data_IF_057609348427
#
_entry.id   IF_057609348427
#
_cell.length_a   1.000
_cell.length_b   1.000
_cell.length_c   1.000
_cell.angle_alpha   90.00
_cell.angle_beta   90.00
_cell.angle_gamma   90.00
#
_symmetry.space_group_name_H-M   'P 1'
#
loop_
_entity.id
_entity.type
_entity.pdbx_description
1 polymer ?
#
# COMPACT_ATOMS: atom_id res chain seq x y z
N UNK A 1 -11.67 7.76 11.29
CA UNK A 1 -12.60 7.10 10.32
C UNK A 1 -11.89 6.32 9.88
N UNK A 2 -13.05 5.34 8.78
CA UNK A 2 -12.84 3.94 8.20
C UNK A 2 -13.24 4.30 6.92
N UNK A 3 -12.71 3.95 5.64
CA UNK A 3 -13.39 4.09 3.94
C UNK A 3 -12.90 3.33 3.85
N UNK A 4 -14.01 2.47 2.54
CA UNK A 4 -13.35 1.38 1.93
C UNK A 4 -14.45 1.38 0.59
N UNK A 5 -14.20 -0.06 -0.15
CA UNK A 5 -14.66 0.08 -1.40
C UNK A 5 -15.54 -0.91 -1.62
N UNK A 6 -15.70 -2.01 -0.33
CA UNK A 6 -16.31 -3.02 -0.12
C UNK A 6 -15.23 -4.23 -0.22
N UNK A 7 -14.33 -4.13 -0.83
CA UNK A 7 -13.23 -5.57 -0.68
C UNK A 7 -12.15 -4.57 -0.04
N UNK A 8 -11.38 -3.57 0.10
CA UNK A 8 -10.09 -3.15 0.91
C UNK A 8 -10.72 -2.07 1.62
N UNK A 9 -10.56 -1.89 2.97
CA UNK A 9 -10.83 -0.48 3.55
C UNK A 9 -9.48 -0.10 4.18
N UNK A 10 -9.27 1.14 4.23
CA UNK A 10 -8.36 1.75 4.88
C UNK A 10 -8.84 2.70 5.97
N UNK A 11 -7.95 2.98 6.94
CA UNK A 11 -8.37 3.27 8.48
C UNK A 11 -7.66 4.25 8.68
N UNK A 12 -8.33 5.63 9.09
CA UNK A 12 -7.35 6.89 8.99
C UNK A 12 -7.41 7.34 10.10
N UNK A 13 -6.35 7.41 10.93
CA UNK A 13 -6.09 7.66 11.90
C UNK A 13 -5.76 9.08 12.25
N UNK A 14 -5.93 9.65 13.20
CA UNK A 14 -5.14 11.09 13.53
C UNK A 14 -3.60 10.93 14.43
N UNK A 15 -2.42 11.80 13.68
CA UNK A 15 -1.94 12.05 13.99
C UNK A 15 -1.64 12.18 16.16
N UNK A 16 -0.83 11.41 16.18
CA UNK A 16 -0.31 11.52 17.90
C UNK A 16 0.94 11.71 17.84
N UNK A 17 1.20 12.00 19.23
CA UNK A 17 2.65 12.41 19.50
C UNK A 17 3.48 11.21 19.46
N UNK A 18 4.93 11.05 19.10
CA UNK A 18 5.31 9.94 18.93
C UNK A 18 5.02 9.15 17.47
N UNK A 19 4.07 9.96 16.65
CA UNK A 19 3.91 8.99 15.44
C UNK A 19 3.39 10.44 14.28
N UNK A 20 4.83 9.38 13.34
CA UNK A 20 4.73 10.39 11.64
C UNK A 20 3.32 10.35 10.80
N UNK A 21 3.03 11.30 10.48
CA UNK A 21 2.18 10.65 9.25
C UNK A 21 2.31 10.17 8.11
N UNK A 22 1.86 9.74 7.31
CA UNK A 22 2.24 8.70 6.21
C UNK A 22 1.21 7.41 6.49
N UNK A 23 2.14 6.81 5.22
CA UNK A 23 1.06 5.54 5.24
C UNK A 23 2.13 4.36 5.99
N UNK A 24 1.10 4.06 7.60
CA UNK A 24 1.75 3.65 8.35
C UNK A 24 1.79 1.92 8.75
N UNK A 25 0.90 1.02 8.03
CA UNK A 25 0.78 -0.21 7.88
C UNK A 25 -0.15 -1.00 6.58
N UNK A 26 -0.67 -1.89 6.19
CA UNK A 26 -1.46 -2.54 5.36
C UNK A 26 -1.32 -3.76 5.95
N UNK A 27 -2.79 -4.35 5.62
CA UNK A 27 -3.25 -5.91 6.64
C UNK A 27 -3.53 -6.82 5.59
N UNK A 28 -3.03 -7.97 5.38
CA UNK A 28 -3.65 -9.15 4.52
C UNK A 28 -4.75 -9.72 5.51
N UNK A 29 -6.38 -10.01 4.70
CA UNK A 29 -6.82 -11.03 5.38
C UNK A 29 -6.81 -12.53 4.61
N UNK A 30 -6.56 -13.97 5.05
CA UNK A 30 -6.30 -14.68 4.65
C UNK A 30 -7.83 -15.49 5.27
N UNK A 31 -7.80 -17.12 4.10
CA UNK A 31 -8.55 -17.94 4.84
C UNK A 31 -8.32 -18.96 5.67
N UNK A 32 -6.95 -19.62 6.10
CA UNK A 32 -6.54 -20.41 6.92
C UNK A 32 -5.11 -19.76 7.49
N UNK A 33 -5.42 -19.12 8.69
CA UNK A 33 -4.71 -18.20 9.52
C UNK A 33 -3.60 -19.22 10.24
N UNK A 34 -3.50 -20.21 10.62
CA UNK A 34 -2.84 -21.55 11.34
C UNK A 34 -2.36 -22.09 10.00
N UNK A 35 -3.13 -22.38 8.65
CA UNK A 35 -1.94 -22.45 7.76
C UNK A 35 -0.78 -21.36 7.19
N UNK A 36 -0.90 -19.76 7.59
CA UNK A 36 0.46 -19.24 7.32
C UNK A 36 1.15 -19.06 8.62
N UNK A 37 0.85 -19.87 9.34
CA UNK A 37 1.51 -19.82 10.54
C UNK A 37 2.57 -21.01 10.46
N UNK A 38 1.97 -22.09 10.25
CA UNK A 38 2.70 -23.11 9.64
C UNK A 38 3.91 -23.12 8.55
N UNK A 39 3.31 -22.27 7.39
CA UNK A 39 4.42 -22.22 6.70
C UNK A 39 5.15 -20.96 6.89
N UNK A 40 5.24 -19.71 8.08
CA UNK A 40 6.10 -18.54 8.42
C UNK A 40 7.01 -19.55 9.74
N UNK A 41 6.26 -20.64 10.66
CA UNK A 41 7.20 -21.41 10.94
C UNK A 41 8.38 -21.89 10.48
N UNK A 42 8.16 -22.76 9.72
CA UNK A 42 8.53 -23.37 8.57
C UNK A 42 9.81 -22.89 8.22
N UNK A 43 9.63 -21.49 6.92
CA UNK A 43 10.58 -21.05 6.31
C UNK A 43 10.56 -19.71 7.13
N UNK A 44 10.41 -19.51 7.71
CA UNK A 44 10.81 -18.22 8.20
C UNK A 44 10.86 -18.06 10.09
N UNK A 45 12.08 -18.81 11.00
CA UNK A 45 11.40 -19.25 12.12
C UNK A 45 12.11 -18.24 12.66
N UNK A 46 12.69 -17.02 12.34
CA UNK A 46 12.38 -15.41 13.61
C UNK A 46 11.82 -14.76 13.00
N UNK A 47 10.66 -14.78 12.40
CA UNK A 47 9.11 -14.25 11.81
C UNK A 47 8.43 -14.21 12.91
N UNK A 48 7.86 -13.46 14.11
CA UNK A 48 6.97 -13.68 15.14
C UNK A 48 5.13 -13.23 14.50
N UNK A 49 4.37 -14.26 15.24
CA UNK A 49 2.62 -13.27 15.12
C UNK A 49 2.88 -13.74 16.42
N UNK A 50 2.06 -12.57 16.47
CA UNK A 50 1.48 -12.30 17.52
C UNK A 50 -0.09 -11.87 17.66
N UNK A 51 -0.07 -12.20 18.88
CA UNK A 51 -2.13 -11.53 19.13
C UNK A 51 -1.99 -10.06 19.18
N UNK A 52 -3.43 -9.35 18.63
CA UNK A 52 -3.10 -8.10 18.91
C UNK A 52 -3.98 -7.82 20.20
N UNK A 53 -4.11 -6.90 20.73
CA UNK A 53 -5.12 -6.43 22.09
C UNK A 53 -6.26 -6.22 21.40
N UNK A 54 -7.62 -6.48 22.68
CA UNK A 54 -9.26 -6.91 22.07
C UNK A 54 -9.19 -5.43 21.77
N UNK A 55 -8.76 -4.55 22.27
CA UNK A 55 -9.28 -3.16 21.89
C UNK A 55 -8.64 -2.30 19.96
N UNK A 56 -8.20 -3.54 19.62
CA UNK A 56 -7.45 -3.16 17.75
C UNK A 56 -8.21 -4.40 17.66
N UNK A 57 -9.78 -3.24 17.00
CA UNK A 57 -10.80 -4.46 16.29
C UNK A 57 -10.59 -4.65 14.86
N UNK A 58 -10.02 -4.17 13.52
CA UNK A 58 -9.47 -4.28 12.66
C UNK A 58 -8.28 -5.68 12.32
N UNK A 59 -7.85 -6.27 13.01
CA UNK A 59 -6.85 -7.29 12.63
C UNK A 59 -6.66 -7.58 14.36
N UNK A 60 -6.59 -9.29 14.31
CA UNK A 60 -6.63 -10.17 15.26
C UNK A 60 -5.25 -10.39 15.33
N UNK A 61 -4.66 -10.19 14.68
CA UNK A 61 -2.78 -10.41 14.75
C UNK A 61 -2.14 -9.51 13.96
N UNK A 62 -0.51 -9.68 14.48
CA UNK A 62 0.45 -8.54 13.94
C UNK A 62 1.24 -9.06 13.65
N UNK A 63 1.98 -9.13 12.58
CA UNK A 63 3.14 -9.99 11.67
C UNK A 63 4.00 -9.03 11.35
N UNK A 64 5.56 -9.06 10.93
CA UNK A 64 6.69 -8.46 10.04
C UNK A 64 6.92 -9.36 9.02
N UNK A 65 7.19 -8.84 7.88
CA UNK A 65 7.98 -9.40 7.18
C UNK A 65 9.97 -9.33 7.14
N UNK A 66 10.01 -9.79 6.26
CA UNK A 66 11.79 -9.91 6.30
C UNK A 66 12.38 -8.56 6.11
N UNK A 67 12.06 -7.75 5.88
CA UNK A 67 12.57 -6.59 5.49
C UNK A 67 12.21 -5.41 7.04
N UNK A 68 11.60 -6.37 7.85
CA UNK A 68 10.68 -5.31 9.20
C UNK A 68 9.72 -4.36 9.08
N UNK A 69 9.16 -4.66 7.68
CA UNK A 69 7.50 -3.88 7.47
C UNK A 69 6.64 -4.69 8.38
N UNK A 70 5.88 -4.00 9.25
CA UNK A 70 5.11 -4.42 9.61
C UNK A 70 3.32 -4.57 9.25
N UNK A 71 2.95 -5.45 9.24
CA UNK A 71 1.69 -5.66 8.85
C UNK A 71 0.85 -6.18 9.63
N UNK A 72 -0.79 -6.13 9.60
CA UNK A 72 -2.19 -7.00 9.99
C UNK A 72 -2.30 -7.88 8.94
N UNK A 73 -2.55 -9.16 10.33
CA UNK A 73 -2.76 -10.37 9.79
C UNK A 73 -4.32 -10.86 10.03
N UNK A 74 -5.21 -11.28 9.46
CA UNK A 74 -6.69 -11.49 9.88
C UNK A 74 -7.21 -12.65 9.20
N UNK A 75 -8.45 -13.47 9.45
CA UNK A 75 -9.44 -14.23 9.06
C UNK A 75 -10.42 -13.79 9.53
N UNK A 76 -11.24 -14.09 8.40
CA UNK A 76 -12.79 -13.90 8.96
C UNK A 76 -13.76 -14.39 9.76
N UNK A 77 -13.94 -14.13 10.79
CA UNK A 77 -14.82 -15.08 12.22
C UNK A 77 -14.11 -15.03 12.93
N UNK A 78 -12.38 -14.09 13.09
CA UNK A 78 -11.83 -14.45 14.10
C UNK A 78 -12.23 -13.22 15.35
N UNK A 79 -12.17 -13.35 16.70
CA UNK A 79 -12.74 -13.05 17.53
C UNK A 79 -12.69 -11.50 17.99
N UNK A 80 -11.13 -11.23 17.31
CA UNK A 80 -10.30 -9.56 17.82
C UNK A 80 -10.55 -8.75 16.64
N UNK A 81 -11.60 -9.48 15.64
CA UNK A 81 -11.53 -8.70 13.73
C UNK A 81 -12.62 -8.10 13.91
N UNK A 82 -12.72 -6.64 13.53
CA UNK A 82 -14.03 -6.42 13.46
C UNK A 82 -14.49 -5.83 11.61
N UNK A 83 -15.62 -6.19 11.38
CA UNK A 83 -16.14 -6.32 9.67
C UNK A 83 -16.56 -5.26 9.42
N UNK A 84 -15.35 -4.13 9.30
CA UNK A 84 -15.92 -2.67 9.29
C UNK A 84 -16.07 -2.35 7.47
N UNK A 85 -15.14 -2.88 6.63
CA UNK A 85 -15.09 -2.97 5.15
C UNK A 85 -16.02 -4.03 4.29
N UNK A 86 -16.93 -5.03 5.00
CA UNK A 86 -17.35 -6.04 3.96
C UNK A 86 -18.49 -5.29 3.96
N UNK A 87 -19.14 -4.18 4.17
CA UNK A 87 -20.88 -3.52 3.91
C UNK A 87 -20.80 -3.49 2.63
N UNK A 88 -19.86 -3.40 2.01
CA UNK A 88 -20.27 -3.37 0.16
C UNK A 88 -20.34 -4.19 -1.00
N UNK A 89 -20.80 -4.19 -1.71
CA UNK A 89 -20.11 -4.76 -3.14
C UNK A 89 -18.93 -3.72 -4.07
N UNK A 90 -18.39 -4.96 -4.71
CA UNK A 90 -17.16 -4.40 -5.48
C UNK A 90 -17.51 -3.86 -6.48
N UNK A 91 -18.35 -2.81 -6.73
CA UNK A 91 -19.19 -2.12 -7.73
C UNK A 91 -18.85 -0.51 -7.46
N UNK A 92 -17.95 0.11 -7.26
CA UNK A 92 -17.54 0.90 -6.83
C UNK A 92 -16.75 1.91 -7.97
N UNK A 93 -17.48 3.02 -8.38
CA UNK A 93 -16.35 3.68 -9.57
C UNK A 93 -15.27 4.20 -9.08
N UNK A 94 -14.98 4.32 -7.83
CA UNK A 94 -13.63 4.42 -7.09
C UNK A 94 -13.09 3.51 -6.17
N UNK A 95 -12.36 2.79 -6.82
CA UNK A 95 -11.96 1.41 -5.94
C UNK A 95 -10.04 1.11 -5.56
N UNK A 96 -9.44 0.70 -4.33
CA UNK A 96 -8.32 0.48 -4.61
C UNK A 96 -7.56 -0.16 -5.79
N UNK A 97 -6.91 -0.23 -5.79
CA UNK A 97 -5.87 -0.97 -7.22
C UNK A 97 -4.78 -1.59 -6.42
N UNK A 98 -3.94 -0.63 -5.75
CA UNK A 98 -2.61 -1.48 -5.52
C UNK A 98 -2.06 -0.45 -4.40
N UNK A 99 -0.91 -0.92 -3.85
CA UNK A 99 -0.07 -0.42 -2.77
C UNK A 99 1.09 -0.49 -3.48
N UNK A 100 2.36 0.17 -3.13
CA UNK A 100 3.53 -0.33 -3.03
C UNK A 100 4.45 0.04 -2.21
N UNK A 101 5.61 -0.55 -1.85
CA UNK A 101 6.56 -0.61 -1.39
C UNK A 101 8.27 -0.37 -1.91
N UNK A 102 8.80 0.12 -1.22
CA UNK A 102 10.38 0.19 -2.07
C UNK A 102 11.58 -0.62 -0.89
N UNK A 103 12.03 -1.29 -0.52
CA UNK A 103 12.75 -2.45 -0.22
C UNK A 103 14.44 -2.50 -0.81
N UNK A 104 15.31 -3.07 0.03
CA UNK A 104 16.84 -3.35 -0.43
C UNK A 104 16.84 -4.60 -1.52
N UNK A 105 15.98 -5.68 -0.54
CA UNK A 105 15.72 -7.21 -1.65
C UNK A 105 14.83 -7.37 -1.80
N UNK A 106 13.92 -6.87 -3.33
CA UNK A 106 12.39 -7.08 -3.70
C UNK A 106 12.25 -8.49 -3.91
N UNK A 107 13.05 -9.39 -4.20
CA UNK A 107 13.07 -10.58 -4.74
C UNK A 107 12.89 -11.47 -3.42
N UNK A 108 13.55 -11.32 -2.95
CA UNK A 108 13.95 -11.79 -1.25
C UNK A 108 12.39 -11.65 -0.72
N UNK A 109 11.73 -10.63 -0.47
CA UNK A 109 10.13 -10.18 -0.30
C UNK A 109 9.19 -10.63 -1.38
N UNK A 110 9.66 -10.83 -2.57
CA UNK A 110 8.56 -11.37 -3.33
C UNK A 110 7.84 -12.65 -2.81
N UNK A 111 9.43 -13.17 -2.62
CA UNK A 111 9.28 -14.76 -2.62
C UNK A 111 8.50 -15.10 -0.94
N UNK A 112 9.03 -14.10 -0.28
CA UNK A 112 7.93 -14.48 1.04
C UNK A 112 6.34 -14.11 1.28
N UNK A 113 5.92 -13.09 0.28
CA UNK A 113 4.85 -13.22 0.27
C UNK A 113 4.05 -13.59 -0.86
N UNK A 114 4.82 -14.52 -1.79
CA UNK A 114 4.09 -15.48 -2.63
C UNK A 114 4.24 -17.00 -2.06
N UNK A 115 5.20 -17.10 -1.04
CA UNK A 115 5.16 -18.41 -0.85
C UNK A 115 4.38 -18.33 0.46
N UNK A 116 4.22 -17.50 1.16
CA UNK A 116 3.42 -17.59 2.67
C UNK A 116 2.01 -17.24 2.11
N UNK A 117 1.28 -16.61 1.58
CA UNK A 117 0.40 -16.39 1.40
C UNK A 117 -0.35 -16.46 -0.12
N UNK A 118 0.98 -17.52 -0.98
CA UNK A 118 -0.28 -18.31 -1.98
C UNK A 118 -0.04 -17.47 -2.95
N UNK A 119 0.40 -15.98 -3.31
CA UNK A 119 -0.28 -15.06 -4.17
C UNK A 119 0.40 -14.97 -5.71
N UNK A 120 0.20 -15.07 -6.88
CA UNK A 120 0.98 -15.27 -7.53
C UNK A 120 1.70 -14.16 -8.08
N UNK A 121 2.80 -14.45 -8.74
CA UNK A 121 4.28 -13.64 -8.60
C UNK A 121 4.64 -13.40 -9.93
N UNK A 122 4.53 -12.00 -9.99
CA UNK A 122 4.74 -11.26 -11.51
C UNK A 122 5.62 -10.55 -11.28
N UNK A 123 6.33 -10.06 -12.42
CA UNK A 123 7.30 -8.76 -12.53
C UNK A 123 6.33 -7.72 -12.39
N UNK A 124 6.68 -6.80 -11.62
CA UNK A 124 6.06 -5.05 -12.07
C UNK A 124 6.17 -4.47 -13.00
N UNK A 125 5.16 -4.10 -13.82
CA UNK A 125 5.74 -2.58 -14.59
C UNK A 125 6.59 -1.54 -14.17
N UNK A 126 6.18 -1.58 -12.85
CA UNK A 126 7.70 -0.43 -12.45
C UNK A 126 8.99 -0.28 -12.82
N UNK A 127 9.34 -1.44 -13.62
CA UNK A 127 10.69 -2.17 -14.31
C UNK A 127 11.84 -2.95 -13.51
N UNK A 128 13.10 -2.78 -13.84
CA UNK A 128 13.47 -3.87 -13.42
C UNK A 128 13.80 -4.14 -12.38
N UNK A 129 13.72 -5.07 -11.74
CA UNK A 129 13.91 -5.62 -10.24
C UNK A 129 12.88 -5.44 -9.48
N UNK A 130 11.84 -4.90 -9.99
CA UNK A 130 10.46 -4.28 -9.23
C UNK A 130 9.57 -5.90 -9.43
N UNK A 131 8.20 -6.41 -8.70
CA UNK A 131 7.61 -7.34 -8.60
C UNK A 131 6.30 -7.17 -8.60
N UNK A 132 5.30 -8.01 -8.87
CA UNK A 132 3.78 -7.94 -8.01
C UNK A 132 3.14 -8.76 -7.60
N UNK A 133 2.26 -8.57 -6.85
CA UNK A 133 1.90 -9.78 -6.36
C UNK A 133 0.49 -9.46 -5.90
N UNK A 134 -0.42 -10.68 -6.84
CA UNK A 134 -2.07 -10.09 -6.49
C UNK A 134 -3.11 -10.83 -6.12
N UNK A 135 -4.32 -10.46 -5.61
CA UNK A 135 -4.91 -11.38 -5.38
C UNK A 135 -6.69 -11.51 -6.20
N UNK A 136 -5.83 -10.57 -7.58
CA UNK A 136 -6.95 -10.59 -8.28
C UNK A 136 -7.75 -9.23 -8.52
N UNK A 137 -7.82 -8.67 -7.65
CA UNK A 137 -8.30 -7.31 -6.83
C UNK A 137 -7.25 -6.51 -7.05
N UNK A 138 -6.59 -6.74 -5.89
CA UNK A 138 -5.70 -5.96 -5.61
C UNK A 138 -4.14 -5.83 -5.60
N UNK A 139 -3.17 -5.18 -6.03
CA UNK A 139 -1.77 -5.70 -6.13
C UNK A 139 -1.20 -4.96 -5.15
N UNK A 140 0.28 -5.93 -4.48
CA UNK A 140 1.22 -5.47 -4.21
C UNK A 140 2.31 -5.61 -4.86
N UNK A 141 2.83 -3.69 -5.03
CA UNK A 141 4.13 -3.54 -6.39
C UNK A 141 4.94 -3.64 -5.02
N UNK A 142 6.33 -4.01 -5.18
CA UNK A 142 7.54 -4.84 -4.20
C UNK A 142 8.40 -3.53 -5.50
N UNK A 143 8.93 -2.19 -5.20
CA UNK A 143 10.32 -2.05 -5.78
C UNK A 143 11.24 -1.72 -5.20
N UNK A 144 12.62 -1.99 -5.93
CA UNK A 144 13.62 -1.49 -5.39
C UNK A 144 14.02 -0.36 -4.87
N UNK A 145 14.66 -0.08 -3.69
CA UNK A 145 15.09 0.35 -3.03
C UNK A 145 16.62 0.75 -3.17
N UNK A 146 16.99 1.83 -3.86
CA UNK A 146 18.86 2.07 -3.64
C UNK A 146 19.60 3.11 -2.93
N UNK A 147 20.40 3.69 -2.67
CA UNK A 147 21.10 4.68 -2.25
C UNK A 147 20.92 5.51 -2.96
N UNK A 148 20.86 5.72 -4.50
CA UNK A 148 21.02 6.64 -5.26
C UNK A 148 19.76 7.17 -4.95
N UNK A 149 18.42 6.58 -4.81
CA UNK A 149 17.11 7.15 -4.64
C UNK A 149 17.13 8.67 -3.60
N UNK A 150 18.01 8.17 -2.48
CA UNK A 150 17.88 9.00 -1.55
C UNK A 150 18.86 10.56 -2.25
N UNK A 151 19.99 10.28 -2.34
CA UNK A 151 20.98 11.38 -2.95
C UNK A 151 20.05 12.37 -4.17
N UNK A 152 19.32 11.29 -4.97
CA UNK A 152 18.91 12.14 -6.32
C UNK A 152 17.35 12.63 -6.11
N UNK A 153 16.68 11.34 -5.23
CA UNK A 153 15.10 11.67 -4.75
C UNK A 153 14.23 12.26 -3.97
N UNK A 154 15.13 11.70 -2.89
CA UNK A 154 14.80 11.96 -1.26
C UNK A 154 14.24 11.03 -0.70
N UNK A 155 13.96 9.64 -1.20
CA UNK A 155 13.31 8.50 -0.76
C UNK A 155 14.12 8.09 0.34
N UNK A 156 14.77 8.78 1.54
CA UNK A 156 14.83 8.51 2.72
C UNK A 156 15.45 7.12 3.04
N UNK A 157 14.40 6.08 3.08
CA UNK A 157 14.78 4.58 3.43
C UNK A 157 13.52 4.02 2.79
N UNK A 158 13.90 2.41 2.95
CA UNK A 158 12.81 1.64 2.49
C UNK A 158 11.35 1.25 3.39
N UNK A 159 10.33 1.99 2.83
CA UNK A 159 9.27 1.69 3.29
C UNK A 159 8.23 1.78 1.97
N UNK A 160 6.97 1.59 2.97
CA UNK A 160 5.47 2.10 2.19
C UNK A 160 5.76 3.49 1.09
N UNK A 161 5.17 3.01 0.30
CA UNK A 161 5.48 4.34 -0.75
C UNK A 161 4.45 4.92 -1.51
N UNK A 162 3.54 4.23 -2.04
CA UNK A 162 2.40 4.94 -2.54
C UNK A 162 1.01 4.27 -2.09
N UNK A 163 -0.27 4.78 -2.36
CA UNK A 163 -1.25 3.61 -2.84
C UNK A 163 -1.72 4.18 -4.30
N UNK A 164 -2.84 3.30 -4.39
CA UNK A 164 -3.16 3.30 -6.03
C UNK A 164 -4.32 3.02 -6.45
N UNK A 165 -5.47 3.99 -6.89
CA UNK A 165 -6.73 3.68 -7.22
C UNK A 165 -7.08 3.57 -8.55
N UNK A 166 -8.36 2.93 -9.11
CA UNK A 166 -8.91 2.95 -10.17
C UNK A 166 -10.08 3.87 -10.04
N UNK A 167 -10.38 4.47 -11.46
CA UNK A 167 -11.63 5.26 -11.76
C UNK A 167 -12.06 4.58 -12.65
N UNK A 168 -13.56 4.46 -13.00
CA UNK A 168 -14.36 4.25 -14.25
C UNK A 168 -13.58 5.04 -15.01
N UNK A 169 -13.52 6.48 -15.17
CA UNK A 169 -13.48 7.95 -15.59
C UNK A 169 -12.46 8.48 -14.97
N UNK A 170 -11.27 8.79 -15.99
CA UNK A 170 -10.42 9.90 -15.14
C UNK A 170 -10.40 11.04 -15.75
N UNK A 171 -11.28 11.41 -16.55
CA UNK A 171 -11.77 12.44 -17.31
C UNK A 171 -12.90 13.27 -16.36
N UNK A 172 -13.64 12.42 -15.85
CA UNK A 172 -14.50 12.97 -14.91
C UNK A 172 -13.57 13.55 -13.41
N UNK A 173 -13.25 12.49 -12.90
CA UNK A 173 -12.55 12.24 -11.65
C UNK A 173 -11.37 13.26 -11.59
N UNK A 174 -10.72 13.46 -12.81
CA UNK A 174 -10.32 15.49 -12.79
C UNK A 174 -11.11 16.72 -12.61
N UNK A 175 -12.16 16.16 -13.56
CA UNK A 175 -13.11 17.79 -13.18
C UNK A 175 -13.76 17.67 -11.99
N UNK A 176 -13.57 16.50 -10.95
CA UNK A 176 -14.28 16.93 -9.50
C UNK A 176 -13.12 16.99 -8.80
N UNK A 177 -12.31 16.81 -8.56
CA UNK A 177 -11.03 17.27 -7.67
C UNK A 177 -10.86 18.48 -8.10
N UNK A 178 -10.98 19.62 -9.17
CA UNK A 178 -11.14 20.56 -9.48
C UNK A 178 -12.47 21.36 -9.06
N UNK A 179 -13.35 20.87 -9.15
CA UNK A 179 -14.73 21.28 -9.11
C UNK A 179 -14.85 21.48 -7.14
N UNK A 180 -14.40 20.82 -6.52
CA UNK A 180 -14.37 20.30 -5.36
C UNK A 180 -13.35 21.57 -4.62
N UNK A 181 -12.31 22.87 -5.40
CA UNK A 181 -11.53 23.23 -5.13
C UNK A 181 -10.20 22.79 -4.51
N UNK A 182 -10.09 21.25 -4.46
CA UNK A 182 -9.01 20.99 -3.64
C UNK A 182 -7.87 21.39 -4.49
N UNK A 183 -7.47 22.82 -3.98
CA UNK A 183 -6.73 23.78 -4.88
C UNK A 183 -5.11 23.46 -3.77
N UNK A 184 -5.40 22.28 -2.63
CA UNK A 184 -4.29 22.21 -1.82
C UNK A 184 -2.93 21.49 -2.45
N UNK A 185 -2.27 22.13 -2.90
CA UNK A 185 -0.72 22.56 -3.39
C UNK A 185 -0.44 20.91 -2.50
N UNK A 186 -0.45 20.51 -1.44
CA UNK A 186 -0.05 19.25 -1.37
C UNK A 186 -0.97 18.34 -1.46
N UNK A 187 -2.28 18.09 -2.43
CA UNK A 187 -3.09 16.67 -2.97
C UNK A 187 -2.38 17.00 -4.22
N UNK A 188 -1.35 17.63 -4.87
CA UNK A 188 -0.65 17.21 -6.26
C UNK A 188 0.68 17.06 -5.94
N UNK A 189 1.21 15.68 -6.31
CA UNK A 189 2.72 15.57 -6.13
C UNK A 189 3.61 17.35 -6.94
N UNK A 190 3.75 17.83 -5.71
CA UNK A 190 5.00 18.72 -6.12
C UNK A 190 6.31 18.08 -5.33
N UNK A 191 7.03 18.59 -6.07
CA UNK A 191 8.82 18.89 -5.68
C UNK A 191 8.42 18.97 -4.24
N UNK A 192 8.74 18.15 -3.59
CA UNK A 192 9.50 18.28 -1.70
C UNK A 192 10.49 18.82 -1.41
N UNK A 193 11.05 18.72 -1.95
CA UNK A 193 12.55 19.19 -1.94
C UNK A 193 12.63 20.80 -2.91
N UNK A 194 13.35 21.47 -2.59
CA UNK A 194 14.12 22.57 -2.89
C UNK A 194 14.81 22.00 -4.05
N UNK A 195 14.18 22.98 -5.00
CA UNK A 195 14.13 22.91 -6.85
C UNK A 195 14.27 21.20 -7.62
N UNK A 196 15.59 20.91 -7.80
CA UNK A 196 15.79 19.67 -8.86
C UNK A 196 15.49 18.08 -8.32
N UNK A 197 15.35 18.23 -6.66
CA UNK A 197 15.95 16.82 -5.96
C UNK A 197 13.74 16.42 -6.20
N UNK A 198 13.15 17.43 -6.17
CA UNK A 198 11.99 17.32 -6.13
C UNK A 198 11.09 17.01 -7.08
N UNK A 199 11.65 17.53 -8.24
CA UNK A 199 11.25 16.95 -9.80
C UNK A 199 11.57 15.75 -9.77
N UNK A 200 13.10 15.40 -9.24
CA UNK A 200 13.44 13.84 -9.62
C UNK A 200 13.23 13.22 -8.53
N UNK A 201 12.40 13.24 -8.03
CA UNK A 201 10.96 12.37 -7.17
C UNK A 201 10.13 12.23 -7.83
N UNK A 202 9.39 13.59 -8.16
CA UNK A 202 8.35 13.08 -8.70
C UNK A 202 8.37 12.14 -10.20
N UNK A 203 9.47 12.82 -10.92
CA UNK A 203 9.28 11.99 -11.67
C UNK A 203 10.10 10.53 -11.83
N UNK A 204 10.18 9.75 -10.82
CA UNK A 204 11.12 8.87 -10.42
C UNK A 204 9.71 7.73 -10.11
N UNK A 205 8.20 8.22 -9.21
CA UNK A 205 7.14 8.69 -8.98
C UNK A 205 6.28 8.09 -10.39
N UNK A 206 6.54 9.06 -11.25
CA UNK A 206 5.72 8.48 -12.39
C UNK A 206 6.09 7.76 -13.44
N UNK A 207 7.92 7.54 -13.40
CA UNK A 207 8.40 6.58 -14.32
C UNK A 207 7.94 5.07 -13.62
N UNK A 208 7.24 4.88 -12.40
CA UNK A 208 7.03 3.71 -11.74
C UNK A 208 5.76 2.89 -13.09
N UNK A 209 4.73 4.20 -13.77
CA UNK A 209 3.74 3.41 -14.46
C UNK A 209 3.17 3.35 -14.03
N UNK A 210 2.75 3.46 -12.33
CA UNK A 210 1.40 2.13 -12.00
C UNK A 210 0.01 3.63 -11.92
N UNK A 211 0.76 4.88 -12.50
CA UNK A 211 -0.82 5.73 -12.70
C UNK A 211 -0.95 6.53 -13.68
N UNK A 212 -2.13 6.85 -14.07
CA UNK A 212 -1.45 7.98 -14.86
C UNK A 212 -1.94 9.56 -14.00
N UNK A 213 -2.67 9.79 -12.98
CA UNK A 213 -2.66 10.54 -13.00
C UNK A 213 -2.06 10.82 -11.03
N UNK A 214 -1.78 11.70 -10.61
CA UNK A 214 -0.76 11.55 -8.80
C UNK A 214 -1.62 12.82 -8.38
N UNK A 215 -1.53 11.90 -7.24
CA UNK A 215 -1.98 13.35 -5.94
C UNK A 215 -0.99 12.95 -4.90
N UNK A 216 -1.20 14.13 -4.04
CA UNK A 216 -0.75 13.78 -2.40
C UNK A 216 -1.59 13.86 -1.59
N UNK A 217 -2.04 13.50 -0.45
CA UNK A 217 -3.00 14.00 1.00
C UNK A 217 -2.12 14.82 1.45
N UNK A 218 -3.11 15.47 2.64
CA UNK A 218 -2.36 16.31 3.48
C UNK A 218 -1.37 16.27 4.31
N UNK A 219 -0.87 14.46 4.54
CA UNK A 219 0.22 13.97 5.35
C UNK A 219 1.30 13.50 4.17
N UNK A 220 1.17 14.04 2.99
CA UNK A 220 2.19 13.93 2.10
C UNK A 220 2.40 12.50 1.62
N UNK A 221 1.16 11.69 1.69
CA UNK A 221 1.19 10.29 1.12
C UNK A 221 1.06 10.16 -0.31
N UNK A 222 1.56 9.75 -1.24
CA UNK A 222 1.42 9.68 -2.70
C UNK A 222 0.34 8.89 -2.86
N UNK A 223 -0.58 9.35 -3.83
CA UNK A 223 -1.77 8.40 -4.30
C UNK A 223 -1.39 8.56 -6.08
N UNK A 224 -1.36 7.16 -6.46
CA UNK A 224 -1.35 7.02 -8.34
C UNK A 224 -3.05 6.72 -8.45
N UNK A 225 -3.51 7.24 -9.47
CA UNK A 225 -5.39 7.43 -10.02
C UNK A 225 -4.94 6.47 -11.51
N UNK A 226 -5.76 5.85 -11.51
CA UNK A 226 -5.95 5.28 -13.33
C UNK A 226 -7.07 5.16 -13.58
N UNK A 227 -6.99 4.73 -14.78
CA UNK A 227 -8.92 4.26 -15.52
C UNK A 227 -8.57 3.12 -15.19
N UNK A 228 -9.66 2.46 -15.21
CA UNK A 228 -9.83 0.94 -14.71
C UNK A 228 -10.39 0.56 -16.69
N UNK A 229 -9.56 -0.60 -17.13
CA UNK A 229 -9.32 -0.87 -17.93
C UNK A 229 -10.92 -2.06 -17.80
N UNK A 230 -11.77 -2.02 -19.23
CA UNK A 230 -12.84 -2.64 -19.16
C UNK A 230 -12.58 -3.54 -20.30
#
# INVERSE_FOLDING_TARGET
MSIGDGYVGMNINPRMAGRQAGFDHFGIQVEDVEAVRERVAKKYPKIEIIQRPSNRPFAALGIHDPAGQYFDLSQAGLKNRAEVYEAGTWEQKRRFSHFAMRVIEPERLAEFYAGVFELPLTNSPAGDGAFALTDGRMTMHILPWKISDFLGTGIERPALDHLGFEVDDLAAFKKDVEELRIVNPLMMPKPTGVGAEGEARLNTFKRTGLGEHYLADLDGVMIAIKEAKH
#
